data_IF_092579381236
#
_entry.id   IF_092579381236
#
_cell.length_a   1.000
_cell.length_b   1.000
_cell.length_c   1.000
_cell.angle_alpha   90.00
_cell.angle_beta   90.00
_cell.angle_gamma   90.00
#
_symmetry.space_group_name_H-M   'P 1'
#
loop_
_entity.id
_entity.type
_entity.pdbx_description
1 polymer ?
#
# COMPACT_ATOMS: atom_id res chain seq x y z
N UNK A 1 28.88 -47.00 -11.25
CA UNK A 1 28.33 -46.31 -12.15
C UNK A 1 26.60 -46.63 -12.33
N UNK A 2 25.92 -45.68 -11.29
CA UNK A 2 25.46 -44.75 -11.93
C UNK A 2 23.69 -45.24 -12.41
N UNK A 3 22.79 -45.12 -11.73
CA UNK A 3 21.84 -43.63 -11.93
C UNK A 3 21.41 -43.65 -10.46
N UNK A 4 21.20 -42.22 -9.99
CA UNK A 4 20.33 -41.85 -8.81
C UNK A 4 18.94 -41.09 -9.69
N UNK A 5 17.68 -41.04 -9.45
CA UNK A 5 16.72 -40.51 -10.07
C UNK A 5 15.73 -39.65 -8.78
N UNK A 6 16.87 -38.25 -9.25
CA UNK A 6 16.16 -37.25 -8.20
C UNK A 6 14.41 -36.71 -8.88
N UNK A 7 13.56 -36.48 -8.50
CA UNK A 7 12.40 -36.40 -9.05
C UNK A 7 12.18 -34.57 -8.50
N UNK A 8 12.02 -33.51 -9.50
CA UNK A 8 11.98 -32.47 -8.95
C UNK A 8 10.64 -32.17 -8.42
N UNK A 9 10.31 -31.65 -6.87
CA UNK A 9 9.25 -31.25 -6.76
C UNK A 9 8.66 -29.62 -7.62
N UNK A 10 7.75 -29.89 -7.94
CA UNK A 10 7.07 -28.72 -8.95
C UNK A 10 6.63 -27.80 -7.61
N UNK A 11 7.21 -26.91 -6.99
CA UNK A 11 6.04 -26.02 -6.44
C UNK A 11 5.16 -25.07 -7.18
N UNK A 12 4.35 -24.93 -6.69
CA UNK A 12 2.55 -24.29 -7.43
C UNK A 12 3.00 -22.72 -7.02
N UNK A 13 3.89 -21.72 -7.25
CA UNK A 13 3.47 -20.16 -7.28
C UNK A 13 1.89 -19.87 -7.60
N UNK A 14 0.84 -20.14 -6.98
CA UNK A 14 -0.07 -18.65 -7.12
C UNK A 14 -0.18 -17.42 -6.84
N UNK A 15 0.33 -16.78 -7.83
CA UNK A 15 0.36 -15.41 -7.97
C UNK A 15 -0.95 -14.96 -7.60
N UNK A 16 -1.75 -14.18 -7.21
CA UNK A 16 -2.99 -13.27 -6.91
C UNK A 16 -2.03 -11.88 -6.71
N UNK A 17 -2.46 -11.62 -7.94
CA UNK A 17 -2.22 -10.01 -8.39
C UNK A 17 -3.76 -9.61 -7.48
N UNK A 18 -3.32 -8.80 -5.99
CA UNK A 18 -4.92 -7.73 -5.70
C UNK A 18 -4.39 -6.47 -6.38
N UNK A 19 -4.51 -6.19 -7.29
CA UNK A 19 -4.71 -4.95 -7.69
C UNK A 19 -5.28 -3.44 -6.55
N UNK A 20 -4.48 -2.87 -5.87
CA UNK A 20 -5.03 -1.98 -5.45
C UNK A 20 -4.24 -0.65 -5.76
N UNK A 21 -5.32 -0.29 -7.09
CA UNK A 21 -4.59 0.90 -7.53
C UNK A 21 -5.03 2.18 -6.97
N UNK A 22 -4.16 2.82 -5.98
CA UNK A 22 -4.01 4.18 -5.41
C UNK A 22 -3.51 5.16 -6.50
N UNK A 23 -4.08 6.06 -6.49
CA UNK A 23 -3.75 7.26 -7.54
C UNK A 23 -2.55 7.66 -7.49
N UNK A 24 -1.59 7.06 -8.52
CA UNK A 24 -0.06 7.13 -8.84
C UNK A 24 0.85 6.16 -9.02
N UNK A 25 -0.07 4.82 -9.15
CA UNK A 25 1.64 4.08 -9.64
C UNK A 25 0.95 3.77 -11.59
N UNK A 26 0.27 3.91 -12.39
CA UNK A 26 0.02 2.91 -13.37
C UNK A 26 1.11 3.23 -14.60
N UNK A 27 1.73 4.08 -14.78
CA UNK A 27 2.59 4.18 -15.84
C UNK A 27 3.74 4.03 -15.68
N UNK A 28 5.05 3.44 -14.61
CA UNK A 28 5.87 2.78 -14.26
C UNK A 28 5.91 1.07 -14.50
N UNK A 29 4.89 0.37 -14.54
CA UNK A 29 4.91 -1.00 -14.77
C UNK A 29 4.81 -1.19 -16.40
N UNK A 30 4.38 -0.58 -16.96
CA UNK A 30 3.91 -0.78 -18.39
C UNK A 30 5.67 -0.76 -19.23
N UNK A 31 6.48 -0.12 -18.62
CA UNK A 31 7.67 0.07 -19.67
C UNK A 31 8.45 -0.96 -19.02
N UNK A 32 8.26 -1.52 -18.01
CA UNK A 32 9.24 -2.40 -17.15
C UNK A 32 8.84 -4.40 -18.12
N UNK A 33 7.71 -4.45 -18.79
CA UNK A 33 7.18 -5.38 -19.12
C UNK A 33 8.03 -5.74 -20.99
N UNK A 34 7.55 -4.42 -21.83
CA UNK A 34 8.18 -3.97 -23.14
C UNK A 34 9.26 -3.62 -23.50
N UNK A 35 10.19 -3.77 -22.95
CA UNK A 35 11.78 -2.95 -22.79
C UNK A 35 12.37 -4.61 -22.93
N UNK A 36 12.72 -5.30 -23.53
CA UNK A 36 13.72 -6.43 -23.89
C UNK A 36 14.23 -5.97 -25.28
N UNK A 37 16.02 -5.66 -24.84
CA UNK A 37 16.64 -5.43 -26.14
C UNK A 37 17.27 -6.61 -26.33
N UNK A 38 17.29 -6.72 -27.78
CA UNK A 38 18.42 -7.77 -28.78
C UNK A 38 19.03 -7.18 -29.48
N UNK A 39 20.34 -6.68 -29.14
CA UNK A 39 21.54 -6.32 -30.24
C UNK A 39 22.01 -7.75 -31.46
N UNK A 40 21.63 -7.20 -32.69
CA UNK A 40 22.61 -7.36 -33.87
C UNK A 40 23.11 -8.64 -33.85
N UNK A 41 22.80 -8.95 -35.17
CA UNK A 41 23.84 -9.44 -36.08
C UNK A 41 23.19 -9.29 -37.64
N UNK A 42 24.22 -9.41 -38.60
CA UNK A 42 24.30 -8.68 -39.51
C UNK A 42 24.19 -9.66 -41.07
N UNK A 43 23.14 -10.20 -41.88
CA UNK A 43 23.20 -9.77 -43.24
C UNK A 43 21.92 -9.50 -44.50
N UNK A 44 22.10 -8.90 -45.50
CA UNK A 44 21.59 -8.75 -46.33
C UNK A 44 20.77 -9.23 -46.32
N UNK A 45 19.65 -8.82 -47.27
CA UNK A 45 18.69 -8.70 -48.91
C UNK A 45 17.58 -8.16 -49.24
N UNK A 46 17.52 -7.50 -50.41
CA UNK A 46 16.47 -6.52 -50.76
C UNK A 46 14.96 -7.89 -50.62
N UNK A 47 13.57 -7.33 -50.36
CA UNK A 47 13.08 -6.20 -51.76
C UNK A 47 11.45 -5.80 -51.27
N UNK A 48 11.11 -4.68 -51.83
CA UNK A 48 9.83 -4.33 -52.33
C UNK A 48 8.38 -4.46 -51.01
N UNK A 49 8.12 -3.48 -50.78
CA UNK A 49 6.28 -2.65 -50.50
C UNK A 49 5.56 -3.06 -52.38
N UNK A 50 3.81 -3.13 -52.07
CA UNK A 50 3.29 -2.57 -51.78
C UNK A 50 1.95 -3.84 -51.23
N UNK A 51 1.00 -2.87 -50.57
CA UNK A 51 -0.11 -3.19 -50.60
C UNK A 51 -1.02 -2.55 -49.39
N UNK A 52 -2.02 -1.57 -49.83
CA UNK A 52 -2.88 -1.40 -49.16
C UNK A 52 -4.17 -1.82 -49.00
N UNK A 53 -5.01 -1.87 -48.23
CA UNK A 53 -6.46 -1.95 -47.85
C UNK A 53 -7.06 -1.32 -46.23
N UNK A 54 -7.69 -0.58 -46.61
CA UNK A 54 -8.93 0.15 -45.37
C UNK A 54 -8.93 -0.21 -44.27
N UNK A 55 -9.05 0.18 -43.65
CA UNK A 55 -10.04 -0.25 -42.03
C UNK A 55 -11.06 0.77 -41.79
N UNK A 56 -12.24 0.46 -41.72
CA UNK A 56 -13.45 1.86 -41.53
C UNK A 56 -13.40 1.97 -39.85
N UNK A 57 -13.73 3.24 -40.22
CA UNK A 57 -13.97 4.26 -39.18
C UNK A 57 -15.52 4.36 -38.39
N UNK A 58 -15.46 3.91 -37.35
CA UNK A 58 -16.95 4.14 -36.71
C UNK A 58 -16.78 5.76 -35.95
N UNK A 59 -17.99 6.19 -36.88
CA UNK A 59 -18.38 7.61 -36.65
C UNK A 59 -19.28 7.64 -35.42
N UNK A 60 -18.77 8.28 -34.07
CA UNK A 60 -19.11 8.90 -33.13
C UNK A 60 -19.69 10.35 -33.07
N UNK A 61 -20.89 10.57 -32.97
CA UNK A 61 -21.68 11.63 -32.50
C UNK A 61 -21.65 12.82 -31.73
N UNK A 62 -20.82 13.45 -31.55
CA UNK A 62 -20.62 13.72 -30.12
C UNK A 62 -21.44 15.17 -29.89
N UNK A 63 -21.72 15.02 -28.40
CA UNK A 63 -23.10 15.66 -27.92
C UNK A 63 -23.08 17.20 -27.76
N UNK A 64 -23.29 17.94 -28.33
CA UNK A 64 -23.01 19.43 -28.02
C UNK A 64 -23.15 20.05 -26.50
N UNK A 65 -21.59 20.83 -26.23
CA UNK A 65 -21.16 21.11 -24.72
C UNK A 65 -20.39 19.76 -24.14
N UNK A 66 -20.18 18.53 -24.84
CA UNK A 66 -19.10 17.88 -23.98
C UNK A 66 -17.58 18.40 -24.38
N UNK A 67 -17.06 17.82 -23.31
CA UNK A 67 -15.23 18.34 -23.38
C UNK A 67 -14.57 18.24 -23.93
N UNK A 68 -15.14 16.88 -25.10
CA UNK A 68 -14.25 16.95 -26.27
C UNK A 68 -14.51 17.48 -27.47
N UNK A 69 -16.06 18.00 -27.55
CA UNK A 69 -16.68 19.26 -28.53
C UNK A 69 -15.48 21.02 -28.29
N UNK A 70 -15.42 20.87 -26.39
CA UNK A 70 -14.45 22.44 -26.78
C UNK A 70 -13.27 22.41 -26.89
N UNK A 71 -12.91 20.86 -26.58
CA UNK A 71 -11.38 21.08 -27.08
C UNK A 71 -10.67 20.92 -28.33
N UNK A 72 -11.28 20.12 -29.42
CA UNK A 72 -11.76 19.90 -30.72
C UNK A 72 -11.32 21.06 -31.89
N UNK A 73 -11.40 21.98 -31.40
CA UNK A 73 -11.28 23.44 -32.06
C UNK A 73 -10.33 24.21 -31.78
N UNK A 74 -8.86 23.59 -31.07
CA UNK A 74 -7.82 24.18 -30.61
C UNK A 74 -6.73 24.20 -31.66
N UNK A 75 -6.50 24.99 -32.43
CA UNK A 75 -6.00 25.09 -33.60
C UNK A 75 -4.13 25.31 -33.25
N UNK A 76 -3.49 24.65 -32.90
CA UNK A 76 -2.03 25.20 -31.96
C UNK A 76 -1.12 25.05 -33.32
N UNK A 77 -1.40 26.17 -34.31
CA UNK A 77 -0.51 26.53 -35.41
C UNK A 77 0.39 27.08 -34.59
N UNK A 78 2.02 26.57 -34.28
CA UNK A 78 2.89 27.40 -34.23
C UNK A 78 4.08 27.81 -35.28
N UNK A 79 3.80 28.87 -35.41
CA UNK A 79 4.94 29.90 -36.54
C UNK A 79 6.52 29.41 -36.34
N UNK A 80 6.95 28.58 -36.93
CA UNK A 80 8.11 28.49 -37.20
C UNK A 80 9.11 29.96 -37.20
N UNK A 81 10.18 30.57 -36.02
CA UNK A 81 10.62 31.26 -36.37
C UNK A 81 12.27 30.48 -37.19
N UNK A 82 12.69 31.25 -37.85
CA UNK A 82 14.08 31.11 -38.56
C UNK A 82 15.63 31.24 -37.21
N UNK A 83 16.26 30.01 -37.48
CA UNK A 83 17.43 29.97 -36.86
C UNK A 83 18.16 31.00 -35.76
N UNK A 84 18.20 31.10 -34.70
CA UNK A 84 19.36 31.96 -34.45
C UNK A 84 19.53 30.73 -32.99
N UNK A 85 21.24 30.51 -32.56
CA UNK A 85 21.77 29.48 -31.70
C UNK A 85 21.21 29.47 -29.98
N UNK A 86 21.26 28.32 -29.73
CA UNK A 86 22.07 27.95 -28.47
C UNK A 86 20.87 28.34 -27.34
N UNK A 87 20.41 27.84 -26.62
CA UNK A 87 19.97 27.45 -25.34
C UNK A 87 19.78 26.55 -24.91
N UNK A 88 19.98 25.42 -24.21
CA UNK A 88 19.75 24.30 -23.55
C UNK A 88 18.07 24.49 -23.05
N UNK A 89 17.02 23.89 -23.64
CA UNK A 89 16.15 24.11 -22.70
C UNK A 89 15.51 22.63 -22.18
N UNK A 90 16.28 22.77 -20.77
CA UNK A 90 15.82 21.69 -20.24
C UNK A 90 14.78 22.00 -19.87
N UNK A 91 13.80 20.58 -20.25
CA UNK A 91 12.69 20.36 -20.23
C UNK A 91 12.10 20.19 -18.53
N UNK A 92 12.23 21.06 -17.90
CA UNK A 92 11.98 20.79 -16.27
C UNK A 92 10.41 20.12 -16.03
N UNK A 93 10.70 18.40 -15.72
CA UNK A 93 9.16 17.68 -15.69
C UNK A 93 8.97 18.69 -14.83
N UNK A 94 7.52 18.72 -14.94
CA UNK A 94 7.08 19.73 -13.86
C UNK A 94 6.49 19.29 -11.93
N UNK A 95 7.38 18.20 -11.58
CA UNK A 95 7.53 17.32 -10.09
C UNK A 95 8.34 17.42 -9.94
N UNK A 96 9.62 18.02 -11.04
CA UNK A 96 11.30 18.28 -10.49
C UNK A 96 11.89 19.65 -9.50
N UNK A 97 11.42 19.54 -7.85
CA UNK A 97 12.26 20.49 -7.55
C UNK A 97 13.06 20.77 -7.56
N UNK A 98 13.95 22.11 -7.49
CA UNK A 98 15.86 22.11 -7.77
C UNK A 98 16.15 21.38 -6.10
N UNK A 99 16.76 20.64 -6.34
CA UNK A 99 17.47 20.23 -5.02
C UNK A 99 18.06 20.78 -4.06
N UNK A 100 18.69 22.63 -4.44
CA UNK A 100 18.61 23.40 -3.61
C UNK A 100 17.28 24.03 -3.25
N UNK A 101 16.54 24.06 -3.59
CA UNK A 101 15.19 24.18 -2.73
C UNK A 101 14.42 23.25 -1.75
N UNK A 102 14.64 21.44 -2.00
CA UNK A 102 14.95 21.10 -0.93
C UNK A 102 15.64 21.01 0.21
N UNK A 103 17.02 21.58 0.01
CA UNK A 103 17.82 21.68 1.42
C UNK A 103 17.11 22.74 1.95
N UNK A 104 17.10 23.77 1.26
CA UNK A 104 16.52 25.13 2.06
C UNK A 104 15.17 24.69 2.61
N UNK A 105 14.11 23.84 2.24
CA UNK A 105 12.92 23.58 3.20
C UNK A 105 13.68 22.38 4.18
N UNK A 106 14.48 21.60 4.36
CA UNK A 106 14.62 21.00 5.27
C UNK A 106 15.93 21.59 5.91
N UNK A 107 16.00 22.82 6.02
CA UNK A 107 17.27 23.53 6.88
C UNK A 107 16.61 24.52 7.96
N UNK A 108 15.64 24.94 6.94
CA UNK A 108 14.54 25.49 7.62
C UNK A 108 13.49 24.74 8.03
N UNK A 109 13.11 23.56 8.08
CA UNK A 109 12.61 22.57 9.34
C UNK A 109 12.93 22.31 10.27
N UNK A 110 14.57 22.48 10.22
CA UNK A 110 15.17 22.20 11.23
C UNK A 110 15.28 23.35 12.28
N UNK A 111 15.02 24.64 11.44
CA UNK A 111 15.56 25.74 12.39
C UNK A 111 14.22 26.52 12.53
N UNK A 112 12.59 26.06 12.64
CA UNK A 112 11.49 26.66 12.71
C UNK A 112 11.41 26.45 14.31
N UNK A 113 10.97 27.21 14.65
CA UNK A 113 10.35 27.13 16.57
C UNK A 113 9.16 26.94 16.55
N UNK A 114 8.46 27.50 15.05
CA UNK A 114 6.79 27.59 15.54
C UNK A 114 5.90 26.66 14.92
N UNK A 115 5.11 26.12 15.45
CA UNK A 115 4.59 24.88 14.68
C UNK A 115 3.30 24.95 13.16
N UNK A 116 3.09 26.23 13.35
CA UNK A 116 2.22 26.50 12.18
C UNK A 116 3.33 26.05 10.62
N UNK A 117 4.03 27.16 10.83
CA UNK A 117 5.47 27.07 9.53
C UNK A 117 6.18 25.27 9.61
N UNK A 118 6.14 24.72 10.77
CA UNK A 118 7.06 23.39 10.67
C UNK A 118 5.62 22.35 9.59
N UNK A 119 4.25 22.58 10.03
CA UNK A 119 3.43 21.83 9.51
C UNK A 119 3.62 22.39 8.21
N UNK A 120 3.41 23.55 7.98
CA UNK A 120 3.75 23.93 5.80
C UNK A 120 4.52 23.63 5.22
N UNK A 121 5.91 23.38 6.19
CA UNK A 121 7.17 22.62 5.71
C UNK A 121 6.89 21.40 5.49
N UNK A 122 7.00 20.65 6.65
CA UNK A 122 6.38 19.50 6.63
C UNK A 122 5.06 18.56 5.24
N UNK A 123 4.13 19.14 5.22
CA UNK A 123 3.39 19.24 4.40
C UNK A 123 3.75 19.28 2.67
N UNK A 124 4.82 20.44 2.76
CA UNK A 124 5.36 21.04 1.24
C UNK A 124 6.16 19.46 0.64
N UNK A 125 7.30 19.13 2.21
CA UNK A 125 8.00 18.41 1.92
C UNK A 125 7.33 17.04 1.30
N UNK A 126 6.16 16.59 1.87
CA UNK A 126 5.28 15.40 1.84
C UNK A 126 4.88 15.40 0.77
N UNK A 127 4.31 16.56 -0.49
CA UNK A 127 3.84 17.01 -1.30
C UNK A 127 4.88 16.73 -2.62
N UNK A 128 6.43 17.23 -1.96
CA UNK A 128 7.73 17.30 -3.26
C UNK A 128 7.25 15.21 -2.88
N UNK A 129 7.74 14.55 -2.01
CA UNK A 129 8.16 13.44 -1.78
C UNK A 129 6.62 12.58 -2.77
N UNK A 130 5.95 12.88 -3.23
CA UNK A 130 5.07 12.12 -4.42
C UNK A 130 5.94 11.94 -5.65
N UNK A 131 7.01 12.61 -5.81
CA UNK A 131 8.10 12.19 -6.86
C UNK A 131 9.03 11.40 -6.61
N UNK A 132 9.46 10.58 -7.64
CA UNK A 132 10.45 9.60 -6.76
C UNK A 132 11.86 10.48 -6.97
N UNK A 133 12.10 11.10 -7.80
CA UNK A 133 13.29 12.07 -7.54
C UNK A 133 13.65 12.42 -6.89
N UNK A 134 12.57 13.07 -6.29
CA UNK A 134 12.55 14.11 -5.08
C UNK A 134 12.62 12.98 -3.45
N UNK A 135 12.22 11.62 -3.57
CA UNK A 135 12.10 11.11 -2.41
C UNK A 135 13.63 10.43 -2.39
N UNK A 136 14.82 10.40 -3.63
CA UNK A 136 15.64 9.95 -3.50
C UNK A 136 16.48 10.91 -2.88
N UNK A 137 16.47 12.43 -3.36
CA UNK A 137 17.07 13.27 -3.19
C UNK A 137 16.78 13.70 -1.80
N UNK A 138 15.80 13.68 -0.89
CA UNK A 138 15.02 13.52 0.73
C UNK A 138 16.11 12.64 1.27
N UNK A 139 16.54 11.64 0.99
CA UNK A 139 16.83 10.33 1.56
C UNK A 139 19.04 10.89 1.40
N UNK A 140 19.14 11.30 0.63
CA UNK A 140 20.56 11.05 0.28
C UNK A 140 21.30 13.10 0.73
N UNK A 141 20.25 13.34 1.34
CA UNK A 141 20.24 14.77 2.29
C UNK A 141 20.08 14.52 3.34
N UNK A 142 19.83 13.68 3.94
CA UNK A 142 19.43 12.99 5.20
C UNK A 142 18.24 13.39 6.06
N UNK A 143 17.04 13.86 4.46
CA UNK A 143 16.03 14.59 4.94
C UNK A 143 15.11 13.82 5.61
N UNK A 144 15.41 11.86 5.72
CA UNK A 144 14.23 11.02 6.22
C UNK A 144 14.61 11.40 7.72
N UNK A 145 15.76 11.22 8.42
CA UNK A 145 16.29 11.67 9.25
C UNK A 145 15.89 12.89 10.24
N UNK A 146 15.67 13.88 9.08
CA UNK A 146 15.34 15.41 9.77
C UNK A 146 13.86 15.17 10.07
N UNK A 147 12.99 14.79 9.00
CA UNK A 147 11.10 15.09 9.30
C UNK A 147 10.79 13.77 10.11
N UNK A 148 11.76 12.84 10.31
CA UNK A 148 10.97 12.04 11.78
C UNK A 148 11.48 12.38 12.76
N UNK A 149 12.20 13.53 13.25
CA UNK A 149 12.58 14.17 14.26
C UNK A 149 11.96 14.52 14.94
N UNK A 150 10.77 15.05 14.03
CA UNK A 150 9.09 15.54 14.74
C UNK A 150 8.33 14.75 14.84
N UNK A 151 8.42 13.01 14.96
CA UNK A 151 7.50 12.44 15.29
C UNK A 151 7.11 12.83 17.40
N UNK A 152 8.36 13.05 17.65
CA UNK A 152 8.36 13.63 18.98
C UNK A 152 7.60 15.26 19.16
N UNK A 153 7.29 15.58 17.98
CA UNK A 153 6.65 16.98 18.65
C UNK A 153 5.33 17.04 19.24
N UNK A 154 5.88 18.17 20.58
CA UNK A 154 4.54 18.17 21.02
C UNK A 154 3.44 18.00 20.56
N UNK A 155 3.22 19.15 19.11
CA UNK A 155 1.83 19.31 19.04
C UNK A 155 1.94 18.00 18.15
N UNK A 156 0.37 17.98 17.81
CA UNK A 156 -0.50 16.81 17.12
C UNK A 156 0.11 17.23 15.80
N UNK A 157 -0.37 18.37 15.63
CA UNK A 157 -0.83 18.56 14.21
C UNK A 157 0.76 18.34 13.20
N UNK A 158 1.72 18.69 14.19
CA UNK A 158 3.16 18.69 13.45
C UNK A 158 3.41 17.15 12.91
N UNK A 159 3.16 16.58 13.87
CA UNK A 159 3.24 14.87 14.01
C UNK A 159 2.25 14.20 13.23
N UNK A 160 1.08 14.32 12.57
CA UNK A 160 0.28 14.41 11.68
C UNK A 160 1.29 14.51 10.42
N UNK A 161 1.50 15.70 10.12
CA UNK A 161 2.31 16.03 8.81
C UNK A 161 3.69 15.32 8.80
N UNK A 162 4.22 15.19 9.68
CA UNK A 162 5.23 14.14 9.73
C UNK A 162 5.16 12.98 8.92
N UNK A 163 4.32 12.15 9.51
CA UNK A 163 3.62 10.24 9.54
C UNK A 163 3.40 10.92 8.08
N UNK A 164 2.61 12.17 7.53
CA UNK A 164 2.03 12.06 5.84
C UNK A 164 3.11 12.11 5.02
N UNK A 165 3.98 12.77 5.68
CA UNK A 165 5.62 12.95 4.72
C UNK A 165 6.72 11.76 4.69
N UNK A 166 6.14 10.92 5.79
CA UNK A 166 6.98 9.22 5.75
C UNK A 166 6.60 8.65 5.48
N UNK A 167 5.31 8.59 5.11
CA UNK A 167 3.62 7.44 4.31
C UNK A 167 4.34 7.69 2.92
N UNK A 168 4.59 9.30 1.99
CA UNK A 168 4.96 9.38 1.04
C UNK A 168 6.36 8.78 0.52
N UNK A 169 7.23 9.45 1.41
CA UNK A 169 8.75 8.68 1.47
C UNK A 169 8.70 7.33 1.35
N UNK A 170 7.81 6.96 2.26
CA UNK A 170 7.59 5.05 2.09
C UNK A 170 7.39 4.40 1.04
N UNK A 171 6.82 5.09 0.45
CA UNK A 171 6.55 4.65 -0.97
C UNK A 171 7.99 4.01 -2.38
N UNK A 172 8.98 4.55 -1.07
CA UNK A 172 10.62 3.61 -2.09
C UNK A 172 10.92 3.01 -1.13
N UNK A 173 11.35 1.88 -1.89
CA UNK A 173 11.70 0.63 -1.48
C UNK A 173 13.05 0.59 -0.33
N UNK A 174 14.13 1.53 -1.35
CA UNK A 174 15.67 2.03 -0.49
C UNK A 174 14.77 3.03 0.90
N UNK A 175 14.00 3.72 0.79
CA UNK A 175 13.76 4.77 1.87
C UNK A 175 13.12 3.83 3.30
N UNK A 176 12.32 2.94 2.54
CA UNK A 176 12.02 2.14 4.21
C UNK A 176 13.03 1.71 4.69
N UNK A 177 14.20 1.53 4.23
CA UNK A 177 15.26 1.13 5.31
C UNK A 177 15.69 1.98 6.43
N UNK A 178 15.43 3.24 5.87
CA UNK A 178 15.73 4.39 6.88
C UNK A 178 14.32 4.79 8.00
N UNK A 179 13.01 4.21 7.17
CA UNK A 179 11.93 4.52 7.75
C UNK A 179 11.78 3.65 8.83
N UNK A 180 12.18 2.06 8.58
CA UNK A 180 11.81 1.12 9.37
C UNK A 180 12.16 1.23 11.01
N UNK A 181 13.53 1.95 11.18
CA UNK A 181 13.62 2.03 12.95
C UNK A 181 12.70 2.71 13.38
N UNK A 182 11.92 3.49 12.70
CA UNK A 182 10.83 4.48 13.76
C UNK A 182 9.63 3.41 13.72
N UNK A 183 9.19 2.42 13.38
CA UNK A 183 8.21 1.88 13.86
C UNK A 183 8.00 1.74 15.22
N UNK A 184 8.94 1.24 16.00
CA UNK A 184 8.24 1.39 17.64
C UNK A 184 7.91 2.53 18.24
N UNK A 185 7.86 3.88 17.45
CA UNK A 185 7.48 5.50 17.80
C UNK A 185 6.06 5.46 17.46
N UNK A 186 6.13 4.69 15.89
CA UNK A 186 4.66 5.33 15.16
C UNK A 186 3.96 4.04 15.89
N UNK A 187 4.32 2.99 16.31
CA UNK A 187 3.37 2.27 17.17
C UNK A 187 2.93 2.74 18.95
N UNK A 188 3.51 3.38 19.54
CA UNK A 188 3.57 4.29 20.59
C UNK A 188 2.87 5.16 20.52
N UNK A 189 3.15 5.90 19.03
CA UNK A 189 1.84 6.99 19.01
C UNK A 189 0.47 6.38 18.47
N UNK A 190 0.60 5.44 17.97
CA UNK A 190 -1.06 4.95 17.85
C UNK A 190 -1.88 4.56 19.16
N UNK A 191 -0.68 3.78 19.92
CA UNK A 191 -1.13 3.42 21.61
C UNK A 191 -1.57 4.38 22.11
N UNK A 192 -1.00 5.47 22.40
CA UNK A 192 -0.79 6.56 22.76
C UNK A 192 -1.67 8.08 22.72
N UNK A 193 -2.11 7.52 21.16
CA UNK A 193 -3.09 9.04 20.86
C UNK A 193 -4.46 8.65 21.16
N UNK A 194 -5.63 9.61 21.25
CA UNK A 194 -6.99 9.31 21.67
C UNK A 194 -7.62 8.62 20.54
N UNK A 195 -8.57 8.10 20.50
CA UNK A 195 -9.03 6.80 19.67
C UNK A 195 -9.89 7.75 18.63
N UNK A 196 -9.89 7.30 17.67
CA UNK A 196 -10.19 7.76 16.48
C UNK A 196 -9.34 9.33 15.69
N UNK A 197 -8.24 9.30 16.06
CA UNK A 197 -7.76 10.59 16.08
C UNK A 197 -6.42 10.48 14.80
N UNK A 198 -6.86 11.99 14.02
CA UNK A 198 -5.79 11.58 12.64
C UNK A 198 -4.49 11.02 12.85
N UNK A 199 -3.77 11.62 14.08
CA UNK A 199 -2.37 10.99 14.47
C UNK A 199 -2.87 9.49 14.23
N UNK A 200 -3.54 8.59 14.81
CA UNK A 200 -3.80 7.04 14.61
C UNK A 200 -3.66 6.87 13.39
N UNK A 201 -4.42 7.37 12.12
CA UNK A 201 -4.70 7.03 11.45
C UNK A 201 -3.19 7.64 10.05
N UNK A 202 -2.77 8.60 10.39
CA UNK A 202 -1.34 9.01 9.65
C UNK A 202 -0.74 7.85 10.01
N UNK A 203 -0.54 7.18 11.24
CA UNK A 203 0.35 6.42 11.52
C UNK A 203 -0.18 5.09 10.77
N UNK A 204 -1.10 4.41 11.04
CA UNK A 204 -1.52 3.29 10.57
C UNK A 204 -1.69 3.09 9.03
N UNK A 205 -1.49 4.14 8.25
CA UNK A 205 -0.99 4.67 6.74
C UNK A 205 0.44 3.97 6.34
N UNK A 206 0.91 5.10 7.43
CA UNK A 206 3.06 4.46 7.60
C UNK A 206 2.91 3.15 7.82
N UNK A 207 2.39 2.28 8.67
CA UNK A 207 2.21 0.94 8.67
C UNK A 207 1.98 -0.15 7.41
N UNK A 208 0.95 0.24 6.89
CA UNK A 208 0.41 -0.25 5.53
C UNK A 208 1.23 -0.16 4.78
N UNK A 209 1.65 0.75 4.89
CA UNK A 209 2.85 0.89 3.73
C UNK A 209 4.10 0.22 3.84
N UNK A 210 4.58 0.15 5.21
CA UNK A 210 5.72 -0.54 5.86
C UNK A 210 5.56 -2.26 5.50
N UNK A 211 4.38 -2.79 5.37
CA UNK A 211 3.76 -3.81 5.70
C UNK A 211 3.78 -4.69 4.08
N UNK A 212 3.59 -4.13 3.52
CA UNK A 212 2.98 -4.21 1.21
C UNK A 212 3.95 -5.51 1.53
N UNK A 213 5.37 -5.27 2.00
CA UNK A 213 6.14 -6.78 1.49
C UNK A 213 7.09 -7.22 2.91
N UNK A 214 6.93 -8.41 3.01
CA UNK A 214 7.78 -9.12 4.08
C UNK A 214 8.92 -8.91 4.73
N UNK A 215 9.18 -8.24 3.97
CA UNK A 215 10.79 -7.38 4.76
C UNK A 215 10.60 -7.27 6.06
N UNK A 216 9.57 -6.20 6.46
CA UNK A 216 9.82 -5.51 7.82
C UNK A 216 8.48 -5.74 8.34
N UNK A 217 7.77 -6.56 8.05
CA UNK A 217 6.37 -7.24 8.67
C UNK A 217 7.12 -8.03 10.38
N UNK A 218 8.11 -8.27 10.34
CA UNK A 218 8.48 -9.04 11.29
C UNK A 218 8.84 -8.09 12.83
N UNK A 219 9.03 -6.10 12.54
CA UNK A 219 8.73 -5.32 13.15
C UNK A 219 7.32 -5.35 14.37
N UNK A 220 6.61 -6.03 13.33
CA UNK A 220 4.96 -5.83 14.16
C UNK A 220 4.35 -6.87 14.73
N UNK A 221 5.56 -7.81 14.59
CA UNK A 221 4.64 -9.00 15.89
C UNK A 221 3.99 -8.90 17.27
N UNK A 222 4.73 -7.99 17.90
CA UNK A 222 4.52 -7.07 19.05
C UNK A 222 2.92 -6.47 18.92
N UNK A 223 2.93 -5.83 18.11
CA UNK A 223 1.88 -4.86 18.02
C UNK A 223 0.40 -5.67 17.44
N UNK A 224 0.43 -6.85 17.46
CA UNK A 224 -0.45 -7.71 16.33
C UNK A 224 -2.01 -7.30 17.28
N UNK A 225 -1.84 -7.78 19.09
CA UNK A 225 -2.76 -7.55 19.81
C UNK A 225 -3.39 -5.96 20.16
N UNK A 226 -2.69 -4.94 19.70
CA UNK A 226 -2.81 -3.67 19.69
C UNK A 226 -3.73 -3.49 18.26
N UNK A 227 -3.53 -3.86 17.00
CA UNK A 227 -4.23 -3.86 16.27
C UNK A 227 -5.30 -4.09 15.93
N UNK A 228 -5.66 -5.55 16.37
CA UNK A 228 -6.50 -6.70 16.96
C UNK A 228 -7.62 -5.79 17.75
N UNK A 229 -7.18 -4.80 18.91
CA UNK A 229 -8.13 -4.07 19.92
C UNK A 229 -8.40 -2.72 18.58
N UNK A 230 -7.87 -2.11 18.00
CA UNK A 230 -8.53 -1.23 17.23
C UNK A 230 -9.17 -1.34 16.47
N UNK A 231 -9.84 -3.05 16.14
CA UNK A 231 -10.33 -3.12 15.11
C UNK A 231 -11.90 -3.29 15.98
N UNK A 232 -11.96 -3.18 17.54
CA UNK A 232 -12.99 -3.07 18.02
C UNK A 232 -13.71 -1.68 18.65
N UNK A 233 -12.61 -0.89 18.83
CA UNK A 233 -12.64 0.55 19.74
C UNK A 233 -12.83 1.49 18.58
N UNK A 234 -12.51 1.53 17.04
CA UNK A 234 -12.25 2.69 16.57
C UNK A 234 -13.07 2.75 15.20
N UNK A 235 -13.61 4.03 14.38
CA UNK A 235 -14.62 3.82 13.46
C UNK A 235 -14.43 3.89 11.94
N UNK A 236 -15.05 3.11 11.34
CA UNK A 236 -15.05 2.40 10.16
C UNK A 236 -13.47 3.15 9.26
N UNK A 237 -13.02 4.10 9.36
CA UNK A 237 -11.98 4.50 8.50
C UNK A 237 -10.77 3.95 9.10
N UNK A 238 -10.61 3.76 10.44
CA UNK A 238 -9.36 3.32 11.08
C UNK A 238 -9.39 1.84 10.98
N UNK A 239 -10.77 1.02 11.41
CA UNK A 239 -10.55 -0.52 10.99
C UNK A 239 -10.04 -0.88 9.64
N UNK A 240 -11.01 -0.09 8.54
CA UNK A 240 -9.93 0.00 7.18
C UNK A 240 -8.99 -0.29 7.37
N UNK A 241 -8.10 0.55 7.82
CA UNK A 241 -6.22 0.88 7.87
C UNK A 241 -5.60 -0.11 8.42
N UNK A 242 -6.46 -0.50 9.26
CA UNK A 242 -5.86 -1.53 10.57
C UNK A 242 -5.97 -2.98 10.05
N UNK A 243 -7.17 -3.02 9.24
CA UNK A 243 -7.18 -4.24 8.65
C UNK A 243 -6.41 -4.75 7.04
N UNK A 244 -5.99 -3.38 6.39
CA UNK A 244 -5.13 -3.10 5.68
C UNK A 244 -3.79 -4.25 5.93
N UNK A 245 -2.83 -3.27 7.16
CA UNK A 245 -2.30 -4.12 8.42
C UNK A 245 -2.17 -5.36 8.44
N UNK A 246 -3.20 -5.83 8.84
CA UNK A 246 -3.40 -7.11 9.44
C UNK A 246 -3.68 -8.20 8.04
N UNK A 247 -4.36 -7.55 7.47
CA UNK A 247 -4.21 -8.77 5.65
C UNK A 247 -3.04 -8.84 5.04
N UNK A 248 -1.91 -7.77 5.34
CA UNK A 248 -0.70 -7.59 4.65
C UNK A 248 0.18 -9.23 5.72
N UNK A 249 0.35 -8.69 6.71
CA UNK A 249 1.01 -9.41 7.89
C UNK A 249 0.27 -11.39 7.84
N UNK A 250 -1.08 -11.27 7.39
CA UNK A 250 -1.26 -12.71 7.90
C UNK A 250 -1.28 -13.37 6.23
N UNK A 251 -1.31 -12.52 5.20
CA UNK A 251 -0.95 -12.92 3.59
C UNK A 251 0.98 -13.81 4.08
N UNK A 252 1.46 -13.19 4.66
CA UNK A 252 2.69 -14.09 4.88
C UNK A 252 3.05 -15.17 5.60
N UNK A 253 2.88 -16.64 5.54
CA UNK A 253 3.16 -17.79 6.48
C UNK A 253 3.92 -17.95 7.62
N UNK A 254 5.15 -16.65 7.77
CA UNK A 254 6.15 -16.43 8.81
C UNK A 254 5.24 -15.47 9.90
N UNK A 255 4.53 -14.91 9.96
CA UNK A 255 3.99 -14.08 10.38
C UNK A 255 2.62 -14.89 11.65
N UNK A 256 2.50 -16.39 11.00
CA UNK A 256 0.99 -16.74 11.57
C UNK A 256 1.10 -17.01 12.77
N UNK A 257 2.20 -17.41 13.07
CA UNK A 257 2.25 -18.02 14.26
C UNK A 257 2.23 -17.12 15.85
N UNK A 258 2.87 -16.08 15.28
CA UNK A 258 2.41 -15.03 15.96
C UNK A 258 1.28 -14.23 15.81
N UNK A 259 0.69 -14.60 14.72
CA UNK A 259 -0.83 -13.86 14.57
C UNK A 259 -1.75 -14.44 15.64
N UNK A 260 -1.88 -16.11 15.41
CA UNK A 260 -2.97 -17.14 15.96
C UNK A 260 -2.59 -16.84 17.41
N UNK A 261 -1.63 -16.29 18.00
CA UNK A 261 -1.07 -16.35 19.43
C UNK A 261 -1.13 -15.50 19.93
N UNK A 262 -1.10 -13.91 19.19
CA UNK A 262 -2.21 -12.50 19.92
C UNK A 262 -2.75 -12.86 20.62
N UNK A 263 -3.07 -12.04 21.75
CA UNK A 263 -4.51 -11.92 22.71
C UNK A 263 -5.69 -11.17 21.48
N UNK A 264 -6.64 -11.60 21.63
CA UNK A 264 -7.43 -11.25 20.92
C UNK A 264 -8.49 -10.54 21.87
N UNK A 265 -9.40 -9.50 21.55
CA UNK A 265 -10.94 -9.03 22.18
C UNK A 265 -12.20 -10.39 21.30
N UNK A 266 -12.50 -11.21 22.26
CA UNK A 266 -13.26 -12.21 21.78
C UNK A 266 -14.79 -11.27 21.05
N UNK A 267 -15.07 -9.97 21.22
CA UNK A 267 -15.62 -9.14 20.33
C UNK A 267 -14.91 -8.67 19.30
N UNK A 268 -13.67 -9.48 18.34
CA UNK A 268 -14.12 -9.18 17.07
C UNK A 268 -14.50 -9.73 16.12
N UNK A 269 -15.18 -11.51 16.93
CA UNK A 269 -15.61 -12.06 15.60
C UNK A 269 -17.05 -11.66 15.77
N UNK A 270 -17.75 -10.48 16.87
CA UNK A 270 -18.81 -9.67 16.33
C UNK A 270 -19.13 -9.05 14.75
N UNK A 271 -17.88 -8.32 14.31
CA UNK A 271 -17.91 -7.72 13.71
C UNK A 271 -17.65 -8.70 12.15
N UNK A 272 -18.20 -9.64 12.47
CA UNK A 272 -18.85 -10.58 11.25
C UNK A 272 -20.38 -10.39 11.15
N UNK A 273 -20.97 -9.12 10.87
CA UNK A 273 -22.03 -9.36 11.04
C UNK A 273 -22.70 -8.30 9.61
N UNK A 274 -24.15 -9.08 9.19
CA UNK A 274 -24.75 -7.87 7.78
C UNK A 274 -24.85 -6.38 8.39
N UNK A 275 -24.65 -5.84 9.18
CA UNK A 275 -24.57 -4.35 9.27
C UNK A 275 -23.18 -3.70 9.82
N UNK A 276 -21.99 -4.31 9.67
CA UNK A 276 -20.66 -3.39 9.40
C UNK A 276 -20.67 -3.81 7.88
N UNK A 277 -19.91 -2.35 7.98
CA UNK A 277 -19.63 -1.63 6.83
C UNK A 277 -19.08 -2.73 5.64
N UNK A 278 -19.49 -2.87 4.51
CA UNK A 278 -19.06 -3.48 3.41
C UNK A 278 -17.32 -3.51 3.39
N UNK A 279 -16.92 -1.89 3.40
CA UNK A 279 -15.18 -1.89 3.70
C UNK A 279 -14.64 -3.01 4.23
N UNK A 280 -15.09 -2.87 5.81
CA UNK A 280 -14.44 -3.34 6.69
C UNK A 280 -14.64 -4.68 6.57
N UNK A 281 -15.87 -5.42 6.63
CA UNK A 281 -16.14 -6.85 6.42
C UNK A 281 -15.40 -7.21 5.27
N UNK A 282 -15.53 -7.07 4.03
CA UNK A 282 -14.62 -7.60 2.79
C UNK A 282 -13.25 -7.83 3.62
N UNK A 283 -12.81 -6.99 4.43
CA UNK A 283 -11.59 -6.96 4.60
C UNK A 283 -11.07 -8.15 5.79
N UNK A 284 -12.08 -7.97 6.66
CA UNK A 284 -11.95 -9.17 7.76
C UNK A 284 -12.13 -10.70 7.31
N UNK A 285 -12.95 -10.60 5.90
CA UNK A 285 -13.47 -12.37 5.42
C UNK A 285 -11.84 -12.56 4.48
N UNK A 286 -11.44 -11.66 4.63
CA UNK A 286 -10.03 -11.82 3.36
C UNK A 286 -9.18 -12.28 4.51
N UNK A 287 -8.78 -11.26 5.45
CA UNK A 287 -8.16 -12.10 7.18
C UNK A 287 -8.57 -13.49 7.58
N UNK A 288 -9.82 -13.93 8.07
CA UNK A 288 -10.32 -14.97 8.30
C UNK A 288 -10.13 -15.90 7.41
N UNK A 289 -9.92 -15.62 5.99
CA UNK A 289 -9.42 -16.61 4.98
C UNK A 289 -7.77 -17.13 4.96
N UNK A 290 -6.99 -16.06 5.18
CA UNK A 290 -5.81 -15.96 5.42
C UNK A 290 -5.63 -17.35 6.54
N UNK A 291 -6.28 -16.85 7.96
CA UNK A 291 -5.77 -17.46 8.71
C UNK A 291 -6.35 -18.97 8.79
N UNK A 292 -7.38 -19.22 7.98
CA UNK A 292 -8.15 -20.15 7.72
C UNK A 292 -7.49 -21.40 6.98
N UNK A 293 -6.51 -20.54 6.35
CA UNK A 293 -5.65 -21.21 5.09
C UNK A 293 -4.28 -21.74 6.07
N UNK A 294 -4.41 -21.42 7.42
CA UNK A 294 -2.99 -21.70 7.85
C UNK A 294 -3.40 -23.15 8.60
N UNK A 295 -2.85 -24.47 8.26
CA UNK A 295 -2.91 -25.73 9.40
C UNK A 295 -2.00 -26.19 10.04
N UNK A 296 -2.48 -25.54 11.53
CA UNK A 296 -1.30 -26.19 12.74
C UNK A 296 -1.29 -27.72 12.77
N UNK A 297 -0.37 -28.39 13.04
CA UNK A 297 -0.37 -29.64 13.56
C UNK A 297 -0.85 -29.24 14.94
N UNK A 298 -1.46 -31.04 15.18
CA UNK A 298 -2.45 -31.28 16.34
C UNK A 298 -1.76 -30.63 17.52
N UNK A 299 -0.40 -31.22 17.64
CA UNK A 299 0.13 -30.49 19.31
C UNK A 299 0.23 -28.88 19.13
N UNK A 300 0.28 -28.25 18.32
CA UNK A 300 -0.13 -26.61 18.22
C UNK A 300 -1.22 -26.22 18.46
N UNK A 301 -2.36 -26.66 17.78
CA UNK A 301 -3.40 -26.80 17.64
C UNK A 301 -4.23 -26.91 19.54
N UNK A 302 -3.71 -27.98 20.22
CA UNK A 302 -4.16 -28.49 21.05
C UNK A 302 -3.42 -27.46 22.61
N UNK A 303 -1.95 -26.77 22.08
CA UNK A 303 -1.42 -25.69 23.40
C UNK A 303 -2.30 -24.62 22.71
N UNK A 304 -2.55 -23.58 21.64
CA UNK A 304 -3.27 -22.98 21.43
C UNK A 304 -4.73 -22.66 21.88
N UNK A 305 -5.09 -24.13 22.21
CA UNK A 305 -6.83 -24.37 22.99
C UNK A 305 -6.63 -24.00 24.60
N UNK A 306 -5.43 -24.16 24.80
CA UNK A 306 -5.10 -24.14 26.00
C UNK A 306 -4.86 -22.33 26.79
N UNK A 307 -4.38 -21.77 25.32
CA UNK A 307 -4.32 -20.56 25.91
C UNK A 307 -5.54 -19.64 25.53
N UNK A 308 -6.77 -19.02 26.28
CA UNK A 308 -7.88 -18.57 26.68
C UNK A 308 -8.34 -17.24 25.40
N UNK A 309 -7.37 -16.61 25.87
CA UNK A 309 -7.26 -15.41 24.83
C UNK A 309 -6.80 -15.06 23.43
N UNK A 310 -6.39 -16.05 23.03
CA UNK A 310 -5.63 -16.04 22.12
C UNK A 310 -6.32 -15.70 20.50
N UNK A 311 -5.97 -15.17 19.16
CA UNK A 311 -6.94 -15.06 18.07
C UNK A 311 -7.03 -16.77 17.54
N UNK A 312 -6.57 -17.50 17.62
CA UNK A 312 -6.60 -19.24 17.39
C UNK A 312 -8.07 -19.01 18.10
N UNK A 313 -8.32 -19.09 19.55
CA UNK A 313 -9.95 -19.40 19.97
C UNK A 313 -10.73 -18.47 19.53
N UNK A 314 -10.51 -17.18 19.04
CA UNK A 314 -11.71 -16.37 19.09
C UNK A 314 -12.45 -16.32 17.66
N UNK A 315 -11.24 -17.38 16.99
CA UNK A 315 -11.35 -17.37 14.95
C UNK A 315 -11.61 -18.55 15.03
N UNK A 316 -10.71 -19.44 15.23
CA UNK A 316 -10.61 -20.62 13.91
C UNK A 316 -10.34 -22.35 15.00
N UNK A 317 -10.87 -21.90 16.63
CA UNK A 317 -11.18 -22.97 17.24
C UNK A 317 -12.84 -24.03 17.05
N UNK A 318 -12.96 -24.64 17.25
CA UNK A 318 -14.13 -25.52 16.86
C UNK A 318 -15.41 -24.23 17.79
N UNK A 319 -14.72 -24.04 18.89
CA UNK A 319 -15.78 -23.15 20.08
C UNK A 319 -16.13 -21.58 19.64
N UNK A 320 -15.66 -20.98 18.78
CA UNK A 320 -15.97 -20.23 18.05
C UNK A 320 -16.86 -19.73 17.61
N UNK A 321 -17.75 -18.44 17.36
CA UNK A 321 -18.80 -18.39 17.07
C UNK A 321 -18.52 -17.50 15.41
N UNK A 322 -17.28 -17.95 14.89
CA UNK A 322 -17.16 -17.45 13.35
C UNK A 322 -17.98 -18.08 12.33
N UNK A 323 -17.70 -19.40 12.49
CA UNK A 323 -18.77 -20.35 11.51
C UNK A 323 -19.91 -20.00 11.67
N UNK A 324 -20.78 -20.05 12.15
CA UNK A 324 -21.91 -19.55 12.27
C UNK A 324 -22.72 -18.11 12.27
N UNK A 325 -21.61 -16.96 12.26
CA UNK A 325 -21.69 -15.58 11.66
C UNK A 325 -21.18 -15.95 10.27
N UNK A 326 -20.61 -16.30 9.85
CA UNK A 326 -20.24 -16.68 8.21
C UNK A 326 -21.63 -17.34 7.66
N UNK A 327 -22.17 -18.29 8.17
CA UNK A 327 -23.06 -18.70 7.71
C UNK A 327 -24.59 -17.94 7.66
N UNK A 328 -24.62 -17.07 8.35
CA UNK A 328 -26.16 -15.73 7.76
C UNK A 328 -25.22 -14.66 7.19
N UNK A 329 -23.98 -14.33 7.07
CA UNK A 329 -23.54 -13.68 5.74
C UNK A 329 -23.91 -14.18 4.43
N UNK A 330 -24.03 -15.29 4.56
CA UNK A 330 -24.24 -16.05 2.89
C UNK A 330 -25.38 -15.67 2.32
N UNK A 331 -26.54 -14.81 3.18
CA UNK A 331 -27.47 -14.02 3.06
C UNK A 331 -27.25 -12.45 2.92
N UNK A 332 -26.28 -12.05 2.63
CA UNK A 332 -25.93 -10.32 2.48
C UNK A 332 -26.18 -10.18 1.40
N UNK A 333 -26.34 -8.73 1.20
CA UNK A 333 -26.94 -8.24 0.15
C UNK A 333 -25.87 -8.31 -1.39
N UNK A 334 -24.70 -8.17 -0.86
CA UNK A 334 -23.72 -7.82 -1.79
C UNK A 334 -22.76 -9.58 -2.01
N UNK A 335 -22.84 -9.64 -3.41
CA UNK A 335 -22.69 -10.84 -3.79
C UNK A 335 -20.86 -11.12 -3.74
N UNK A 336 -20.59 -10.05 -3.61
CA UNK A 336 -18.67 -10.46 -3.61
C UNK A 336 -18.67 -10.72 -1.88
N UNK A 337 -19.10 -9.98 -0.68
CA UNK A 337 -19.61 -11.03 0.42
C UNK A 337 -19.87 -12.33 0.38
N UNK A 338 -20.96 -12.42 -0.11
CA UNK A 338 -21.66 -13.79 -0.32
C UNK A 338 -20.47 -14.43 -1.35
N UNK A 339 -19.84 -14.17 -1.76
CA UNK A 339 -18.82 -15.10 -2.98
C UNK A 339 -17.41 -15.06 -1.67
N UNK A 340 -16.89 -14.58 -1.09
CA UNK A 340 -15.64 -14.50 -0.25
C UNK A 340 -16.52 -15.58 1.00
N UNK A 341 -17.60 -15.12 1.51
CA UNK A 341 -17.65 -16.10 2.50
C UNK A 341 -18.06 -17.64 2.23
N UNK A 342 -18.75 -18.17 1.28
CA UNK A 342 -18.89 -19.33 0.62
C UNK A 342 -17.37 -19.54 0.44
N UNK A 343 -16.43 -19.09 0.00
CA UNK A 343 -15.16 -19.60 -0.14
C UNK A 343 -14.67 -19.88 1.37
N UNK A 344 -14.61 -19.21 2.34
CA UNK A 344 -14.22 -19.74 3.53
C UNK A 344 -14.89 -20.75 4.02
N UNK A 345 -16.35 -21.02 4.03
CA UNK A 345 -16.46 -22.33 4.38
C UNK A 345 -16.34 -23.65 3.95
N UNK A 346 -16.14 -23.32 2.63
CA UNK A 346 -15.53 -24.96 2.23
C UNK A 346 -14.42 -24.97 2.00
#
# INVERSE_FOLDING_TARGET
>A
MGDGSITPRFGNMKALLGIVAGAGASYGLYKLISGGSFKRNKKSAATQSPGVRNRETIDVTLQPGSLLARVSGLDVVCPRPVDVASADIIHQSPGNIDPQHLKMLLSCLQTSNNPPDRCRILLTLGNCAAFTVNQNLIREFEGIHTIAGFLSDPVAEVRVQTLNALNNLCMNIQNQEHIKIYVPQVLELIEMSPVNSDLQLAALRLLTNLSVTDKHQHLLKESITLLLSLLVVTIEELQVQTLKVLVNLSSNPDMMDDIVQAPAPASVVLLFDARTAPAVLLRLLTFAGNLKDWRPSAQVADELRRKQDCLFRVMLDESSQLHSRLVQLLSHPDGEIQSQVARILT
#
